data_IF_128817676747
#
_entry.id   IF_128817676747
#
_cell.length_a   1.000
_cell.length_b   1.000
_cell.length_c   1.000
_cell.angle_alpha   90.00
_cell.angle_beta   90.00
_cell.angle_gamma   90.00
#
_symmetry.space_group_name_H-M   'P 1'
#
loop_
_entity.id
_entity.type
_entity.pdbx_description
1 polymer ?
#
# COMPACT_ATOMS: atom_id res chain seq x y z
N UNK A 1 -30.37 2.33 -66.33
CA UNK A 1 -31.77 2.51 -66.47
C UNK A 1 -32.53 1.73 -66.09
N UNK A 2 -33.57 2.62 -65.09
CA UNK A 2 -34.79 2.27 -64.74
C UNK A 2 -35.02 0.67 -63.55
N UNK A 3 -35.50 0.72 -62.64
CA UNK A 3 -35.89 1.30 -61.86
C UNK A 3 -36.89 0.37 -60.57
N UNK A 4 -37.85 0.89 -59.72
CA UNK A 4 -38.83 0.07 -58.70
C UNK A 4 -38.48 -0.02 -57.60
N UNK A 5 -38.65 0.60 -56.26
CA UNK A 5 -39.58 0.38 -54.98
C UNK A 5 -40.52 -0.72 -54.80
N UNK A 6 -40.37 -1.13 -53.58
CA UNK A 6 -41.39 -0.88 -52.73
C UNK A 6 -41.91 -2.00 -51.65
N UNK A 7 -41.73 -2.45 -50.84
CA UNK A 7 -42.81 -1.55 -49.07
C UNK A 7 -42.28 -2.22 -48.27
N UNK A 8 -42.12 -1.69 -46.83
CA UNK A 8 -41.80 -2.06 -45.32
C UNK A 8 -43.40 -2.75 -45.04
N UNK A 9 -42.95 -3.90 -44.18
CA UNK A 9 -44.19 -3.69 -42.65
C UNK A 9 -43.18 -3.42 -41.44
N UNK A 10 -44.09 -2.94 -40.85
CA UNK A 10 -43.76 -2.95 -39.22
C UNK A 10 -44.86 -3.92 -38.42
N UNK A 11 -44.06 -4.50 -36.98
CA UNK A 11 -44.61 -5.17 -36.25
C UNK A 11 -43.51 -5.53 -35.08
N UNK A 12 -44.14 -4.40 -34.01
CA UNK A 12 -43.33 -4.98 -32.83
C UNK A 12 -43.08 -5.90 -32.48
N UNK A 13 -42.15 -6.77 -31.69
CA UNK A 13 -42.57 -6.99 -30.09
C UNK A 13 -41.41 -7.76 -29.51
N UNK A 14 -41.33 -7.27 -28.23
CA UNK A 14 -40.61 -7.26 -27.02
C UNK A 14 -39.26 -7.77 -26.81
N UNK A 15 -38.38 -6.86 -26.25
CA UNK A 15 -37.27 -7.21 -25.62
C UNK A 15 -37.18 -8.84 -24.78
N UNK A 16 -36.02 -9.18 -24.52
CA UNK A 16 -35.47 -10.04 -23.27
C UNK A 16 -34.39 -9.60 -22.92
N UNK A 17 -33.96 -8.36 -21.96
CA UNK A 17 -33.69 -8.00 -20.96
C UNK A 17 -32.09 -8.59 -20.56
N UNK A 18 -31.28 -8.68 -21.00
CA UNK A 18 -29.86 -8.83 -20.79
C UNK A 18 -29.50 -7.88 -20.13
N UNK A 19 -29.47 -8.57 -18.49
CA UNK A 19 -29.20 -8.23 -17.43
C UNK A 19 -27.57 -7.80 -17.30
N UNK A 20 -27.41 -7.02 -17.89
CA UNK A 20 -26.08 -6.47 -17.61
C UNK A 20 -25.94 -6.26 -15.76
N UNK A 21 -25.91 -7.17 -15.09
CA UNK A 21 -25.46 -6.54 -13.73
C UNK A 21 -23.95 -5.88 -13.64
N UNK A 22 -23.88 -4.58 -14.22
CA UNK A 22 -22.97 -3.74 -13.84
C UNK A 22 -22.82 -3.63 -12.40
N UNK A 23 -21.34 -4.42 -11.94
CA UNK A 23 -21.01 -4.67 -10.54
C UNK A 23 -20.99 -2.88 -9.87
N UNK A 24 -22.15 -3.05 -9.26
CA UNK A 24 -21.51 -1.49 -8.53
C UNK A 24 -20.03 -1.63 -7.95
N UNK A 25 -19.19 -0.48 -8.83
CA UNK A 25 -18.30 0.06 -8.28
C UNK A 25 -18.50 0.60 -6.86
N UNK A 26 -17.88 -0.38 -5.94
CA UNK A 26 -18.53 0.71 -4.83
C UNK A 26 -16.98 1.27 -4.83
N UNK A 27 -17.04 2.79 -4.36
CA UNK A 27 -15.93 3.65 -4.29
C UNK A 27 -14.63 2.95 -2.91
N UNK A 28 -14.53 2.09 -3.51
CA UNK A 28 -13.61 1.42 -2.08
C UNK A 28 -11.86 2.14 -2.25
N UNK A 29 -11.71 2.45 -0.99
CA UNK A 29 -10.67 3.58 -1.37
C UNK A 29 -9.04 2.36 -1.28
N UNK A 30 -8.79 2.55 -2.27
CA UNK A 30 -7.74 1.71 -2.76
C UNK A 30 -6.29 2.55 -2.23
N UNK A 31 -5.30 1.55 -1.75
CA UNK A 31 -4.31 2.30 -1.03
C UNK A 31 -2.81 1.22 -2.24
N UNK A 32 -1.76 1.56 -2.52
CA UNK A 32 -1.49 2.80 -3.04
C UNK A 32 -2.25 3.19 -4.43
N UNK A 33 -2.27 4.65 -4.97
CA UNK A 33 -2.63 5.74 -5.96
C UNK A 33 -1.98 4.92 -7.34
N UNK A 34 -0.65 4.79 -7.25
CA UNK A 34 0.23 4.13 -7.95
C UNK A 34 1.36 3.48 -7.60
N UNK A 35 2.86 2.73 -8.33
CA UNK A 35 3.76 2.52 -7.98
C UNK A 35 3.55 1.37 -7.93
N UNK A 36 2.62 0.48 -7.64
CA UNK A 36 1.95 -0.75 -7.36
C UNK A 36 0.98 -1.23 -8.72
N UNK A 37 0.73 -2.67 -9.04
CA UNK A 37 0.09 -2.85 -10.18
C UNK A 37 -1.40 -3.54 -9.62
N UNK A 38 -1.43 -3.48 -8.56
CA UNK A 38 -2.71 -4.11 -7.61
C UNK A 38 -2.73 -3.32 -6.48
N UNK A 39 -3.61 -1.93 -6.12
CA UNK A 39 -3.90 -1.28 -5.16
C UNK A 39 -4.80 -1.88 -4.21
N UNK A 40 -4.69 -2.02 -2.80
CA UNK A 40 -5.69 -3.10 -2.30
C UNK A 40 -6.42 -1.98 -0.99
N UNK A 41 -7.51 -2.63 -1.01
CA UNK A 41 -7.97 -2.14 0.14
C UNK A 41 -7.78 -2.19 1.75
N UNK A 42 -8.29 -0.95 3.00
CA UNK A 42 -8.39 -1.41 4.31
C UNK A 42 -6.67 -2.01 4.54
N UNK A 43 -5.71 -1.31 4.09
CA UNK A 43 -4.55 -2.02 4.21
C UNK A 43 -3.71 -1.85 5.53
N UNK A 44 -3.96 -1.25 6.55
CA UNK A 44 -3.66 -1.24 7.73
C UNK A 44 -4.61 -2.31 8.40
N UNK A 45 -5.99 -2.57 8.04
CA UNK A 45 -6.31 -3.85 8.66
C UNK A 45 -5.50 -5.35 7.95
N UNK A 46 -5.11 -4.82 6.96
CA UNK A 46 -5.01 -6.30 6.40
C UNK A 46 -3.00 -6.67 6.74
N UNK A 47 -2.45 -5.36 7.51
CA UNK A 47 -1.30 -4.95 7.77
C UNK A 47 -1.18 -5.92 10.08
N UNK A 48 -2.32 -5.70 10.55
CA UNK A 48 -2.73 -5.94 11.53
C UNK A 48 -3.17 -7.74 11.61
N UNK A 49 -3.81 -7.68 10.46
CA UNK A 49 -4.03 -9.85 10.16
C UNK A 49 -2.74 -10.26 9.43
N UNK A 50 -1.46 -10.23 9.10
CA UNK A 50 -0.48 -10.48 8.68
C UNK A 50 -0.81 -10.63 7.43
N UNK A 51 -1.83 -10.04 6.12
CA UNK A 51 -2.18 -10.15 5.05
C UNK A 51 -2.03 -9.23 4.23
N UNK A 52 -1.07 -8.47 4.65
CA UNK A 52 -1.30 -6.88 3.60
C UNK A 52 -0.43 -7.31 2.67
N UNK A 53 0.80 -8.29 2.54
CA UNK A 53 1.33 -8.49 0.83
C UNK A 53 0.76 -9.83 0.55
N UNK A 54 -0.31 -10.59 0.61
CA UNK A 54 -0.76 -11.49 0.21
C UNK A 54 -2.05 -11.03 -0.97
N UNK A 55 -1.93 -12.02 -2.06
CA UNK A 55 -3.18 -11.91 -3.02
C UNK A 55 -2.38 -10.25 -3.83
N UNK A 56 -1.09 -10.58 -4.02
CA UNK A 56 -0.28 -9.27 -4.76
C UNK A 56 0.40 -10.04 -5.87
N UNK A 57 0.55 -9.42 -7.15
CA UNK A 57 1.54 -9.86 -7.98
C UNK A 57 3.13 -10.02 -7.16
N UNK A 58 3.88 -10.58 -7.61
CA UNK A 58 4.93 -10.70 -7.03
C UNK A 58 5.86 -9.67 -7.05
N UNK A 59 5.60 -9.05 -8.06
CA UNK A 59 6.72 -7.67 -8.51
C UNK A 59 6.30 -6.73 -7.33
N UNK A 60 5.18 -6.56 -7.15
CA UNK A 60 4.23 -5.69 -5.70
C UNK A 60 4.89 -6.01 -4.29
N UNK A 61 4.99 -7.46 -4.20
CA UNK A 61 5.55 -7.74 -2.98
C UNK A 61 7.12 -7.10 -3.22
N UNK A 62 8.14 -8.03 -3.84
CA UNK A 62 9.35 -7.81 -4.05
C UNK A 62 9.19 -5.99 -3.82
N UNK A 63 8.69 -4.93 -4.56
CA UNK A 63 8.88 -3.48 -3.85
C UNK A 63 8.53 -3.61 -2.86
N UNK A 64 7.29 -4.06 -2.21
CA UNK A 64 7.30 -3.60 -0.79
C UNK A 64 8.29 -3.73 0.24
N UNK A 65 8.89 -5.35 0.11
CA UNK A 65 9.52 -6.02 1.12
C UNK A 65 10.92 -5.32 0.89
N UNK A 66 11.58 -4.16 0.06
CA UNK A 66 12.35 -4.17 -0.22
C UNK A 66 12.97 -2.31 0.18
N UNK A 67 11.54 -2.16 0.01
CA UNK A 67 11.27 -0.40 0.46
C UNK A 67 10.85 -0.54 2.05
N UNK A 68 9.99 -1.61 2.75
CA UNK A 68 10.07 -1.59 3.83
C UNK A 68 11.51 -1.37 4.39
N UNK A 69 12.08 -2.38 4.04
CA UNK A 69 13.82 -2.34 4.54
C UNK A 69 14.69 -0.70 4.26
N UNK A 70 14.18 -0.39 3.07
CA UNK A 70 14.97 0.73 2.83
C UNK A 70 15.06 1.94 3.69
N UNK A 71 13.11 2.31 4.14
CA UNK A 71 12.83 3.13 4.94
C UNK A 71 13.19 2.84 6.26
N UNK A 72 13.06 1.52 6.62
CA UNK A 72 13.04 1.16 7.88
C UNK A 72 15.05 1.57 8.31
N UNK A 73 15.87 1.40 7.34
CA UNK A 73 16.95 1.92 7.28
C UNK A 73 17.60 3.28 7.57
N UNK A 74 16.59 4.09 6.80
CA UNK A 74 16.39 5.44 7.00
C UNK A 74 15.99 5.89 8.39
N UNK A 75 14.90 5.52 8.59
CA UNK A 75 14.73 5.82 10.15
C UNK A 75 14.94 5.39 11.43
N UNK A 76 15.50 4.35 11.50
CA UNK A 76 17.00 4.07 12.25
C UNK A 76 17.83 5.05 12.18
N UNK A 77 17.91 5.40 11.12
CA UNK A 77 19.67 6.40 10.65
C UNK A 77 18.77 7.84 12.01
N UNK A 78 17.74 8.53 11.45
CA UNK A 78 17.30 9.77 11.03
C UNK A 78 16.56 10.20 12.91
N UNK A 79 16.01 8.63 13.57
CA UNK A 79 15.35 8.87 15.04
C UNK A 79 16.11 7.97 15.74
N UNK A 80 17.05 7.48 15.48
CA UNK A 80 17.94 6.88 16.57
C UNK A 80 19.47 7.17 16.69
N UNK A 81 19.74 8.08 14.94
CA UNK A 81 21.15 7.95 15.34
C UNK A 81 21.86 6.81 14.85
N UNK A 82 21.27 5.74 14.76
CA UNK A 82 21.77 4.30 14.58
C UNK A 82 22.29 4.20 13.05
N UNK A 83 23.09 3.20 13.07
CA UNK A 83 23.83 2.97 11.58
C UNK A 83 23.53 1.24 11.64
N UNK A 84 22.44 1.02 11.01
CA UNK A 84 22.21 -0.25 10.72
C UNK A 84 23.68 -1.31 9.83
N UNK A 85 24.13 -2.12 10.48
CA UNK A 85 25.08 -3.00 10.37
C UNK A 85 24.53 -3.55 8.35
N UNK A 86 25.10 -3.63 8.00
CA UNK A 86 24.95 -3.85 6.47
C UNK A 86 24.09 -3.07 5.58
N UNK A 87 23.62 -1.85 6.08
CA UNK A 87 22.99 -1.10 5.08
C UNK A 87 24.13 0.17 4.79
N UNK A 88 23.64 1.03 4.07
CA UNK A 88 24.57 1.77 2.72
C UNK A 88 24.91 2.84 4.38
N UNK A 89 24.02 3.14 5.44
CA UNK A 89 24.40 4.06 6.00
C UNK A 89 25.90 3.42 6.69
N UNK A 90 25.94 2.24 7.01
CA UNK A 90 27.23 1.57 7.72
C UNK A 90 28.74 2.17 6.65
N UNK A 91 28.18 2.92 5.29
CA UNK A 91 29.52 2.69 4.40
C UNK A 91 29.55 1.52 3.43
N UNK A 92 28.40 0.70 3.14
CA UNK A 92 28.44 -0.15 2.55
C UNK A 92 27.88 0.03 1.16
N UNK A 93 27.99 -0.71 0.01
CA UNK A 93 28.17 -0.30 -1.73
C UNK A 93 26.58 -0.63 -1.98
N UNK A 94 25.91 -1.03 -0.53
CA UNK A 94 24.57 -1.24 -1.35
C UNK A 94 23.85 -2.05 0.13
N UNK A 95 22.75 -2.15 0.43
CA UNK A 95 21.70 -2.44 1.35
C UNK A 95 21.68 -4.18 0.73
N UNK A 96 21.80 -4.38 0.28
CA UNK A 96 21.66 -5.98 -0.09
C UNK A 96 22.15 -7.23 1.04
N UNK A 97 23.08 -7.17 1.83
CA UNK A 97 23.32 -8.00 2.69
C UNK A 97 22.48 -7.77 4.09
N UNK A 98 22.16 -6.46 4.34
CA UNK A 98 21.01 -6.49 5.40
C UNK A 98 19.92 -6.68 4.73
N UNK A 99 19.44 -6.16 3.66
CA UNK A 99 18.43 -6.66 2.77
C UNK A 99 17.93 -8.49 3.11
N UNK A 100 18.80 -9.26 2.54
CA UNK A 100 19.12 -10.75 3.22
C UNK A 100 18.90 -10.78 4.27
N UNK A 101 19.07 -10.10 5.64
CA UNK A 101 18.77 -10.17 6.97
C UNK A 101 17.58 -9.77 6.96
N UNK A 102 16.68 -8.98 6.42
CA UNK A 102 15.09 -8.69 6.60
C UNK A 102 14.60 -9.98 5.81
N UNK A 103 14.96 -10.32 4.69
CA UNK A 103 14.17 -11.42 4.64
C UNK A 103 14.10 -12.49 4.99
N UNK A 104 15.20 -12.96 5.56
CA UNK A 104 15.37 -14.34 6.66
C UNK A 104 14.60 -14.22 7.63
N UNK A 105 14.57 -13.09 8.04
CA UNK A 105 13.50 -12.84 9.58
C UNK A 105 11.77 -13.00 8.70
N UNK A 106 11.53 -11.81 7.86
CA UNK A 106 10.34 -12.27 7.53
C UNK A 106 9.78 -13.54 7.24
N UNK A 107 10.99 -14.56 6.32
CA UNK A 107 10.44 -15.84 6.27
C UNK A 107 10.25 -16.95 7.54
N UNK A 108 10.92 -16.26 8.81
CA UNK A 108 10.68 -17.01 10.04
C UNK A 108 8.81 -16.60 10.51
N UNK A 109 8.61 -15.58 10.04
CA UNK A 109 6.64 -15.16 10.17
C UNK A 109 5.82 -16.06 10.13
N UNK A 110 5.27 -16.67 10.69
CA UNK A 110 3.75 -17.78 10.01
C UNK A 110 2.97 -16.43 9.70
N UNK A 111 2.93 -16.86 8.51
CA UNK A 111 1.71 -15.77 7.44
C UNK A 111 1.95 -14.80 7.14
N UNK A 112 2.97 -14.18 7.08
CA UNK A 112 3.62 -12.74 6.91
C UNK A 112 3.74 -12.48 5.38
N UNK A 113 4.68 -13.55 4.67
CA UNK A 113 4.96 -13.83 3.54
C UNK A 113 3.50 -14.38 3.14
N UNK A 114 3.42 -14.32 1.69
CA UNK A 114 2.39 -15.03 0.35
C UNK A 114 2.63 -16.37 0.57
N UNK A 115 1.90 -17.64 0.65
CA UNK A 115 1.90 -18.61 0.33
C UNK A 115 2.76 -19.14 -0.71
N UNK A 116 3.08 -18.48 -1.86
CA UNK A 116 3.76 -19.15 -3.41
C UNK A 116 5.50 -18.48 -2.67
N UNK A 117 5.49 -17.98 -1.31
CA UNK A 117 6.70 -17.86 -1.30
C UNK A 117 7.75 -18.43 -1.21
N UNK A 118 8.87 -18.41 -1.78
CA UNK A 118 9.68 -19.85 -1.60
C UNK A 118 11.19 -19.01 -1.58
N UNK A 119 12.47 -19.65 -1.51
CA UNK A 119 13.75 -19.48 -1.50
C UNK A 119 14.38 -18.69 -2.84
N UNK A 120 13.77 -19.48 -3.86
CA UNK A 120 13.68 -18.39 -5.73
C UNK A 120 13.33 -17.63 -5.08
N UNK A 121 11.73 -17.26 -5.14
CA UNK A 121 11.03 -15.80 -5.09
C UNK A 121 11.98 -14.90 -4.31
N UNK A 122 12.46 -15.07 -3.05
CA UNK A 122 13.73 -14.26 -2.27
C UNK A 122 15.05 -13.60 -3.03
N UNK A 123 15.39 -15.09 -3.85
CA UNK A 123 16.58 -14.90 -4.56
C UNK A 123 16.26 -13.72 -5.85
N UNK A 124 14.96 -13.80 -6.74
CA UNK A 124 14.65 -12.96 -7.42
C UNK A 124 14.13 -11.83 -7.41
N UNK A 125 13.48 -11.91 -5.61
CA UNK A 125 13.65 -10.09 -5.35
C UNK A 125 14.78 -9.47 -4.44
N UNK A 126 15.57 -10.42 -4.24
CA UNK A 126 16.97 -9.68 -3.88
C UNK A 126 17.54 -9.00 -5.04
N UNK A 127 17.39 -9.96 -6.34
CA UNK A 127 18.02 -9.33 -8.02
C UNK A 127 17.13 -8.39 -8.27
N UNK A 128 15.91 -8.36 -8.15
CA UNK A 128 15.55 -7.14 -8.22
C UNK A 128 15.54 -5.96 -7.79
N UNK A 129 15.97 -6.05 -6.56
CA UNK A 129 16.63 -4.80 -5.63
C UNK A 129 17.95 -4.43 -6.17
N UNK A 130 18.94 -5.22 -6.81
CA UNK A 130 19.93 -4.67 -7.44
C UNK A 130 19.79 -4.36 -8.58
N UNK A 131 18.66 -4.14 -9.60
CA UNK A 131 19.08 -3.76 -10.92
C UNK A 131 18.98 -2.36 -11.00
N UNK A 132 20.17 -1.65 -11.11
CA UNK A 132 19.83 0.02 -11.12
C UNK A 132 19.03 0.43 -11.66
N UNK A 133 18.22 0.26 -12.78
CA UNK A 133 17.10 0.87 -13.36
C UNK A 133 15.90 1.16 -12.32
N UNK A 134 15.69 -0.40 -11.46
CA UNK A 134 14.66 -0.11 -10.48
C UNK A 134 14.19 1.19 -9.68
N UNK A 135 12.97 1.33 -9.23
CA UNK A 135 13.41 2.31 -8.24
C UNK A 135 13.52 2.16 -6.58
N UNK A 136 13.08 0.77 -6.66
CA UNK A 136 13.55 -0.19 -5.37
C UNK A 136 15.16 -1.11 -5.17
N UNK A 137 16.07 0.10 -5.45
CA UNK A 137 17.25 0.10 -5.81
C UNK A 137 17.97 0.23 -4.01
N UNK A 138 18.42 -0.99 -3.87
CA UNK A 138 18.69 -1.20 -2.66
C UNK A 138 20.31 -0.56 -2.54
N UNK A 139 20.91 -0.08 -3.45
CA UNK A 139 22.36 1.11 -3.72
C UNK A 139 21.81 2.69 -2.85
N UNK A 140 20.42 2.50 -3.14
CA UNK A 140 20.04 4.00 -3.03
C UNK A 140 19.55 4.45 -1.68
N UNK A 141 19.40 4.98 -1.29
CA UNK A 141 18.65 5.91 0.36
C UNK A 141 17.37 6.01 -0.66
N UNK A 142 16.18 6.14 0.66
CA UNK A 142 15.00 6.75 0.39
C UNK A 142 14.45 7.69 1.66
N UNK A 143 14.00 8.83 1.49
CA UNK A 143 13.40 9.51 2.25
C UNK A 143 11.51 8.80 2.30
N UNK A 144 11.24 9.23 3.76
CA UNK A 144 9.79 9.30 3.83
C UNK A 144 8.91 9.89 2.54
N UNK A 145 9.45 11.59 1.67
CA UNK A 145 8.80 12.16 1.06
C UNK A 145 8.81 11.16 -0.38
N UNK A 146 9.99 10.60 -0.71
CA UNK A 146 10.29 10.11 -1.94
C UNK A 146 8.90 8.64 -2.13
N UNK A 147 8.94 8.38 -0.92
CA UNK A 147 7.81 7.19 -0.71
C UNK A 147 6.57 7.98 -1.30
N UNK A 148 6.30 8.59 0.09
CA UNK A 148 4.86 9.43 -0.61
C UNK A 148 4.84 9.73 -1.74
N UNK A 149 5.80 10.67 -2.82
CA UNK A 149 5.48 10.96 -3.70
C UNK A 149 5.68 9.84 -4.69
N UNK A 150 6.70 8.53 -4.68
CA UNK A 150 6.11 7.52 -5.82
C UNK A 150 5.15 6.64 -5.62
N UNK A 151 4.49 6.41 -4.41
CA UNK A 151 3.22 5.93 -4.22
C UNK A 151 1.93 6.23 -4.20
N UNK A 152 2.09 8.04 -4.51
CA UNK A 152 0.95 8.87 -4.44
C UNK A 152 -0.03 8.60 -3.00
N UNK A 153 0.13 8.10 -1.83
CA UNK A 153 -0.17 7.98 -0.73
C UNK A 153 0.35 8.80 0.72
N UNK A 154 -0.27 9.15 1.39
CA UNK A 154 0.82 10.32 2.74
C UNK A 154 0.48 9.17 3.77
N UNK A 155 -0.15 8.28 3.66
CA UNK A 155 0.21 7.02 4.58
C UNK A 155 0.91 6.04 4.41
N UNK A 156 1.30 5.91 3.20
CA UNK A 156 1.96 4.17 2.40
C UNK A 156 3.33 4.29 3.62
N UNK A 157 4.09 5.72 3.86
CA UNK A 157 5.86 5.61 5.02
C UNK A 157 4.75 4.38 6.38
N UNK A 158 3.95 4.60 6.59
CA UNK A 158 3.08 4.39 8.47
C UNK A 158 3.00 2.86 7.37
N UNK A 159 2.52 2.50 6.11
CA UNK A 159 2.02 1.05 6.02
C UNK A 159 3.56 0.03 6.11
N UNK A 160 4.41 1.34 5.23
CA UNK A 160 6.15 0.37 5.04
C UNK A 160 6.41 -0.02 6.65
N UNK A 161 6.36 0.95 7.45
CA UNK A 161 7.38 0.88 8.78
C UNK A 161 6.02 -0.27 9.48
N UNK A 162 4.64 -0.57 9.66
CA UNK A 162 4.03 -1.65 10.57
C UNK A 162 4.74 -2.74 9.67
N UNK A 163 4.65 -2.85 8.46
CA UNK A 163 5.29 -3.76 7.66
C UNK A 163 7.08 -4.26 8.53
N UNK A 164 7.70 -3.63 8.57
CA UNK A 164 9.14 -3.70 8.85
C UNK A 164 8.94 -3.93 10.50
N UNK A 165 8.34 -3.16 11.03
CA UNK A 165 7.67 -3.16 12.57
C UNK A 165 7.35 -5.01 12.62
N UNK A 166 6.38 -5.63 12.09
CA UNK A 166 6.33 -6.90 11.75
C UNK A 166 7.74 -8.13 11.62
N UNK A 167 8.39 -7.46 10.60
CA UNK A 167 9.50 -7.96 10.44
C UNK A 167 10.42 -8.18 11.82
N UNK A 168 11.28 -6.85 12.63
CA UNK A 168 12.26 -6.65 12.99
C UNK A 168 11.23 -6.91 14.53
N UNK A 169 10.45 -6.78 15.01
CA UNK A 169 9.48 -6.88 16.68
C UNK A 169 9.65 -5.21 17.17
N UNK A 170 9.86 -4.54 16.77
CA UNK A 170 10.61 -3.05 17.07
C UNK A 170 10.14 -2.38 16.56
N UNK A 171 9.55 -0.81 16.39
CA UNK A 171 9.70 -0.35 15.61
C UNK A 171 10.59 0.85 15.39
N UNK A 172 10.82 1.77 14.17
CA UNK A 172 12.25 2.24 14.23
C UNK A 172 12.24 3.52 15.30
N UNK A 173 11.37 4.11 16.28
CA UNK A 173 11.47 4.87 16.84
C UNK A 173 11.40 4.21 18.06
N UNK A 174 11.66 3.21 18.32
CA UNK A 174 11.78 2.14 19.25
C UNK A 174 10.26 1.98 20.45
N UNK A 175 9.28 2.36 19.94
CA UNK A 175 7.93 2.32 20.37
C UNK A 175 7.32 1.26 19.95
N UNK A 176 5.65 0.97 20.99
CA UNK A 176 5.15 -0.12 20.41
C UNK A 176 4.37 0.59 19.35
N UNK A 177 4.11 0.10 18.06
CA UNK A 177 3.54 0.35 17.42
C UNK A 177 1.84 -0.03 17.30
N UNK A 178 1.39 -1.08 18.54
CA UNK A 178 0.44 -1.07 18.72
C UNK A 178 -0.88 -0.17 18.84
N UNK A 179 -0.60 1.05 19.55
CA UNK A 179 -1.57 1.61 19.43
C UNK A 179 -1.76 2.25 18.59
N UNK A 180 -0.98 3.05 17.62
CA UNK A 180 -1.05 3.56 16.37
C UNK A 180 -1.90 2.66 15.29
N UNK A 181 -1.28 1.40 15.27
CA UNK A 181 -1.89 0.38 14.33
C UNK A 181 -3.80 0.17 14.31
N UNK A 182 -4.19 -0.14 16.10
CA UNK A 182 -5.37 0.13 16.22
C UNK A 182 -6.17 1.21 15.74
N UNK A 183 -5.59 2.47 16.23
CA UNK A 183 -6.29 3.67 15.82
C UNK A 183 -6.16 4.25 14.20
N UNK A 184 -5.05 3.09 13.68
CA UNK A 184 -5.26 3.57 12.04
C UNK A 184 -6.11 2.46 11.42
N UNK A 185 -6.86 1.40 12.00
CA UNK A 185 -7.36 0.41 11.80
C UNK A 185 -9.00 0.85 11.83
N UNK A 186 -9.47 1.96 12.72
CA UNK A 186 -10.36 2.49 13.46
C UNK A 186 -11.25 3.98 12.44
N UNK A 187 -10.03 4.12 11.78
CA UNK A 187 -10.19 5.45 10.40
C UNK A 187 -10.28 4.66 9.62
N UNK A 188 -10.19 3.52 8.65
CA UNK A 188 -10.27 2.82 7.63
C UNK A 188 -11.17 2.72 7.79
N UNK A 189 -12.24 2.30 8.95
CA UNK A 189 -13.27 1.12 9.07
C UNK A 189 -14.51 2.69 9.34
N UNK A 190 -13.78 3.96 9.55
CA UNK A 190 -14.63 4.99 9.56
C UNK A 190 -15.12 5.56 8.29
N UNK A 191 -13.80 5.80 7.53
CA UNK A 191 -14.13 5.71 6.10
C UNK A 191 -14.92 5.37 5.41
N UNK A 192 -15.06 3.74 5.32
CA UNK A 192 -15.65 3.11 4.82
C UNK A 192 -16.80 2.88 5.31
N UNK A 193 -17.55 3.49 6.27
CA UNK A 193 -19.17 3.61 6.52
C UNK A 193 -19.27 4.67 6.30
N UNK A 194 -18.72 5.95 5.76
CA UNK A 194 -18.87 7.18 5.25
C UNK A 194 -18.75 7.02 3.96
N UNK A 195 -18.16 6.21 3.59
CA UNK A 195 -18.51 5.85 1.69
C UNK A 195 -19.84 5.48 1.76
N UNK A 196 -20.17 3.91 2.33
CA UNK A 196 -21.34 3.44 2.54
C UNK A 196 -22.65 4.30 2.65
N UNK A 197 -22.74 5.40 3.58
CA UNK A 197 -23.24 6.04 4.00
C UNK A 197 -23.72 7.48 2.68
N UNK A 198 -23.04 7.30 2.27
CA UNK A 198 -22.87 8.46 0.59
C UNK A 198 -23.16 7.89 -0.24
N UNK A 199 -23.10 6.97 -0.56
CA UNK A 199 -23.71 6.05 -1.38
C UNK A 199 -24.96 5.70 -1.38
N UNK A 200 -25.36 5.61 0.04
CA UNK A 200 -27.07 5.35 -0.24
C UNK A 200 -27.29 6.64 0.07
N UNK A 201 -27.19 7.58 0.97
CA UNK A 201 -28.16 9.06 0.88
C UNK A 201 -27.71 10.01 -0.29
N UNK A 202 -29.00 10.16 -0.85
CA UNK A 202 -28.64 11.36 -1.88
C UNK A 202 -27.80 13.09 -1.25
N UNK A 203 -26.87 13.29 -1.51
CA UNK A 203 -26.55 14.75 -1.43
C UNK A 203 -27.01 15.13 -0.15
N UNK A 204 -26.08 14.99 0.76
CA UNK A 204 -25.88 16.09 1.96
C UNK A 204 -24.44 16.43 2.16
N UNK A 205 -24.14 18.00 1.90
CA UNK A 205 -23.06 18.15 1.79
C UNK A 205 -22.26 18.85 3.85
N UNK A 206 -21.72 18.18 3.57
CA UNK A 206 -21.25 18.25 5.36
C UNK A 206 -19.77 18.92 5.18
N UNK A 207 -19.86 20.48 5.49
CA UNK A 207 -18.81 21.18 5.57
C UNK A 207 -18.26 21.21 6.78
N UNK A 208 -18.67 20.05 7.57
CA UNK A 208 -17.78 20.04 8.99
C UNK A 208 -16.64 18.95 8.75
N UNK A 209 -17.08 17.57 7.81
CA UNK A 209 -16.37 16.92 7.94
C UNK A 209 -14.34 17.13 7.36
N UNK A 210 -14.53 18.11 6.20
CA UNK A 210 -13.45 18.55 5.97
C UNK A 210 -12.61 19.24 6.60
N UNK A 211 -13.21 19.75 7.87
CA UNK A 211 -12.46 20.23 9.03
C UNK A 211 -11.60 19.23 10.13
N UNK A 212 -12.18 17.92 10.42
CA UNK A 212 -12.45 16.78 11.34
C UNK A 212 -10.73 16.26 10.15
N UNK A 213 -11.12 15.91 8.90
CA UNK A 213 -9.81 15.47 7.87
C UNK A 213 -9.04 15.95 8.35
N UNK A 214 -8.83 17.34 7.99
CA UNK A 214 -7.91 18.67 8.32
C UNK A 214 -6.79 18.88 9.59
N UNK A 215 -7.50 18.45 10.51
CA UNK A 215 -7.11 18.18 11.79
C UNK A 215 -6.44 17.33 12.42
N UNK A 216 -7.01 16.25 11.98
CA UNK A 216 -6.44 14.48 12.06
C UNK A 216 -5.22 14.46 10.89
N UNK A 217 -5.19 15.20 9.84
CA UNK A 217 -3.96 15.05 8.87
C UNK A 217 -2.51 16.17 9.65
N UNK A 218 -2.86 17.12 9.99
CA UNK A 218 -2.23 18.34 11.07
C UNK A 218 -1.90 17.49 12.29
N UNK A 219 -2.98 16.56 13.04
CA UNK A 219 -2.12 15.81 14.24
C UNK A 219 -1.26 15.02 13.98
N UNK A 220 -1.55 14.39 12.52
CA UNK A 220 -0.79 13.05 12.39
C UNK A 220 0.56 13.76 11.58
N UNK A 221 0.31 14.84 11.18
CA UNK A 221 1.65 15.61 10.57
C UNK A 221 2.57 15.98 11.59
N UNK A 222 1.91 16.21 13.09
CA UNK A 222 3.02 16.63 14.26
C UNK A 222 3.71 15.75 14.96
N UNK A 223 2.93 14.43 14.64
CA UNK A 223 3.36 12.99 15.51
C UNK A 223 3.80 12.96 14.28
N UNK A 224 4.30 12.89 13.22
CA UNK A 224 5.23 12.09 12.11
C UNK A 224 6.24 13.22 12.04
N UNK A 225 6.13 14.56 12.29
CA UNK A 225 7.39 15.28 12.06
C UNK A 225 8.34 15.00 13.44
N UNK A 226 8.28 14.65 14.58
CA UNK A 226 9.17 14.72 15.70
C UNK A 226 9.88 15.53 16.16
N UNK A 227 9.09 16.89 16.34
CA UNK A 227 9.17 17.93 17.26
C UNK A 227 8.47 17.62 18.88
#
# INVERSE_FOLDING_TARGET
MLSRYTTKPNIKDQSPNVSEKASKSENIRLSPTKGLELPISMPFTRLDQGTWLHNRPETDVYKLLIDAYRLYAEDTYVFRAEVMEDSIYAGCKSGRRGFQKFLRKAATIPGLLPPWWTKEKSAACEKFGMDPFQWQNLRLAVRKRDIMEHYGDHLFPMQLRMLAEAVYGIHPCGTDGTGMRRFMMAVERVEEKIIVIDVSGGRKRFYGIRAACVAILVMIGWIMTGF
#
